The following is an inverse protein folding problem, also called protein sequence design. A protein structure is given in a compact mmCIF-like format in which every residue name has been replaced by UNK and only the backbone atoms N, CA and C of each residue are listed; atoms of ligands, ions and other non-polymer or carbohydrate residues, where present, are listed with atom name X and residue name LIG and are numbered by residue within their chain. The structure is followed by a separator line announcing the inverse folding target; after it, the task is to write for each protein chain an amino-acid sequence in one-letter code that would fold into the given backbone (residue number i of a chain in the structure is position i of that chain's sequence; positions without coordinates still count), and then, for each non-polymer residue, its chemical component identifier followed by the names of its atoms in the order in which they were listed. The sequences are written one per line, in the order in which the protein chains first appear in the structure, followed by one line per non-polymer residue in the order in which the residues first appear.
data_IF_750808825905
#
_entry.id   IF_750808825905
#
_cell.length_a   1.000
_cell.length_b   1.000
_cell.length_c   1.000
_cell.angle_alpha   90.00
_cell.angle_beta   90.00
_cell.angle_gamma   90.00
#
_symmetry.space_group_name_H-M   'P 1'
#
loop_
_entity.id
_entity.type
_entity.pdbx_description
1 polymer ?
#
# COMPACT_ATOMS: atom_id res chain seq x y z
N UNK A 1 89.45 -19.15 54.54
CA UNK A 1 89.24 -19.12 53.60
C UNK A 1 90.03 -17.53 52.66
N UNK A 2 90.97 -17.70 51.70
CA UNK A 2 91.36 -16.84 51.28
C UNK A 2 90.30 -15.85 50.19
N UNK A 3 90.36 -14.79 49.61
CA UNK A 3 89.38 -14.08 48.92
C UNK A 3 89.43 -14.90 47.81
N UNK A 4 90.39 -15.53 47.24
CA UNK A 4 90.50 -16.04 46.25
C UNK A 4 89.75 -17.39 45.83
N UNK A 5 89.99 -18.34 47.27
CA UNK A 5 89.26 -19.68 47.42
C UNK A 5 87.81 -19.09 47.15
N UNK A 6 87.02 -18.00 47.91
CA UNK A 6 85.92 -17.66 47.83
C UNK A 6 85.24 -17.13 46.46
N UNK A 7 85.93 -16.75 45.28
CA UNK A 7 85.90 -16.63 44.02
C UNK A 7 85.70 -17.74 43.13
N UNK A 8 86.90 -18.46 43.67
CA UNK A 8 86.83 -19.98 43.14
C UNK A 8 85.89 -21.06 43.48
N UNK A 9 85.28 -21.12 44.21
CA UNK A 9 83.90 -21.67 45.10
C UNK A 9 82.86 -21.00 44.13
N UNK A 10 83.00 -19.68 44.20
CA UNK A 10 81.45 -18.86 43.53
C UNK A 10 81.56 -19.31 42.25
N UNK A 11 83.05 -19.35 41.28
CA UNK A 11 82.78 -19.54 39.88
C UNK A 11 82.63 -21.10 39.49
N UNK A 12 82.82 -21.96 40.81
CA UNK A 12 82.51 -23.25 40.19
C UNK A 12 80.80 -23.45 40.34
N UNK A 13 80.02 -22.81 41.31
CA UNK A 13 78.48 -22.86 42.18
C UNK A 13 77.96 -22.04 40.90
N UNK A 14 78.65 -20.94 40.51
CA UNK A 14 77.76 -20.52 39.12
C UNK A 14 77.38 -21.29 38.00
N UNK A 15 78.96 -21.77 37.62
CA UNK A 15 78.76 -22.94 36.68
C UNK A 15 78.57 -23.96 37.10
N UNK A 16 78.00 -24.54 38.11
CA UNK A 16 77.01 -25.42 38.45
C UNK A 16 75.33 -25.79 38.13
N UNK A 17 75.25 -23.98 37.85
CA UNK A 17 73.64 -23.97 38.29
C UNK A 17 73.03 -23.02 36.50
N UNK A 18 74.62 -22.75 35.68
CA UNK A 18 74.07 -22.33 34.55
C UNK A 18 74.31 -22.83 32.76
N UNK A 19 74.12 -24.16 33.38
CA UNK A 19 73.97 -25.13 31.62
C UNK A 19 72.61 -25.97 31.84
N UNK A 20 72.03 -25.22 31.81
CA UNK A 20 70.58 -26.03 31.34
C UNK A 20 70.55 -25.34 29.88
N UNK A 21 71.49 -25.66 29.02
CA UNK A 21 71.66 -25.11 27.32
C UNK A 21 70.13 -25.57 26.69
N UNK A 22 69.38 -24.89 26.96
CA UNK A 22 67.86 -24.67 26.45
C UNK A 22 67.98 -25.44 25.16
N UNK A 23 67.14 -26.16 24.75
CA UNK A 23 66.86 -27.26 23.60
C UNK A 23 66.12 -26.34 22.86
N UNK A 24 66.99 -25.65 21.56
CA UNK A 24 65.89 -24.83 20.54
C UNK A 24 65.43 -25.72 19.49
N UNK A 25 64.28 -25.55 19.45
CA UNK A 25 63.51 -26.80 17.83
C UNK A 25 63.38 -25.06 16.74
N UNK A 26 63.33 -25.81 16.14
CA UNK A 26 63.20 -25.05 14.43
C UNK A 26 61.98 -25.73 14.09
N UNK A 27 61.30 -24.27 13.87
CA UNK A 27 59.34 -25.05 13.12
C UNK A 27 59.67 -24.31 11.44
N UNK A 28 59.67 -25.48 10.78
CA UNK A 28 59.41 -25.20 9.22
C UNK A 28 58.34 -24.68 8.94
N UNK A 29 58.29 -24.26 7.35
CA UNK A 29 56.81 -24.14 6.64
C UNK A 29 56.08 -25.28 6.65
N UNK A 30 57.15 -26.61 6.15
CA UNK A 30 56.99 -27.69 5.90
C UNK A 30 56.06 -28.76 7.20
N UNK A 31 56.12 -27.85 8.36
CA UNK A 31 55.66 -28.08 9.82
C UNK A 31 54.74 -28.07 9.81
N UNK A 32 53.81 -26.88 9.15
CA UNK A 32 52.17 -26.42 9.18
C UNK A 32 51.27 -27.38 8.47
N UNK A 33 52.42 -28.88 7.58
CA UNK A 33 51.07 -29.62 7.41
C UNK A 33 50.67 -30.69 8.00
N UNK A 34 51.52 -30.79 9.47
CA UNK A 34 51.63 -31.54 10.20
C UNK A 34 49.67 -31.19 11.19
N UNK A 35 49.31 -31.74 11.62
CA UNK A 35 47.98 -31.18 12.65
C UNK A 35 48.48 -30.97 13.77
N UNK A 36 47.72 -30.19 15.16
CA UNK A 36 48.36 -29.55 16.21
C UNK A 36 48.82 -30.69 17.09
N UNK A 37 47.91 -31.86 17.24
CA UNK A 37 48.63 -33.07 18.07
C UNK A 37 50.30 -33.66 17.94
N UNK A 38 50.07 -33.61 16.19
CA UNK A 38 51.48 -34.18 15.33
C UNK A 38 52.21 -33.01 15.73
N UNK A 39 52.23 -31.53 15.53
CA UNK A 39 53.45 -30.33 15.97
C UNK A 39 53.59 -30.59 17.58
N UNK A 40 53.10 -30.73 18.66
CA UNK A 40 53.08 -30.87 19.80
C UNK A 40 53.97 -32.41 20.32
N UNK A 41 54.11 -33.37 19.19
CA UNK A 41 54.47 -34.12 19.71
C UNK A 41 55.86 -34.35 19.07
N UNK A 42 56.17 -33.63 18.25
CA UNK A 42 57.11 -33.23 17.47
C UNK A 42 58.34 -32.46 18.18
N UNK A 43 57.65 -31.63 18.91
CA UNK A 43 58.56 -30.30 19.16
C UNK A 43 58.15 -30.61 20.96
N UNK A 44 57.81 -31.72 21.48
CA UNK A 44 57.99 -31.98 23.04
C UNK A 44 58.91 -32.16 23.58
N UNK A 45 60.09 -32.22 23.11
CA UNK A 45 61.19 -32.43 23.91
C UNK A 45 62.59 -30.98 23.46
N UNK A 46 61.93 -29.82 23.10
CA UNK A 46 62.39 -29.04 23.07
C UNK A 46 61.91 -27.83 23.75
N UNK A 47 62.76 -26.87 24.73
CA UNK A 47 62.71 -26.02 25.75
C UNK A 47 61.79 -24.94 25.05
N UNK A 48 62.16 -23.86 23.61
CA UNK A 48 61.86 -23.01 22.82
C UNK A 48 61.56 -23.37 21.65
N UNK A 49 60.78 -22.75 20.83
CA UNK A 49 60.79 -23.34 19.67
C UNK A 49 60.58 -22.01 18.46
N UNK A 50 61.68 -21.90 17.46
CA UNK A 50 61.72 -20.71 17.12
C UNK A 50 61.09 -21.08 15.25
N UNK A 51 60.27 -20.06 14.83
CA UNK A 51 60.32 -19.79 13.48
C UNK A 51 61.29 -20.22 12.50
N UNK A 52 61.74 -20.73 11.41
CA UNK A 52 63.12 -20.50 10.45
C UNK A 52 62.71 -19.72 9.90
N UNK A 53 61.58 -18.61 9.21
CA UNK A 53 61.49 -17.72 8.62
C UNK A 53 61.46 -15.98 9.02
N UNK A 54 61.04 -16.16 10.21
CA UNK A 54 61.13 -14.89 11.19
C UNK A 54 61.86 -14.74 12.22
N UNK A 55 62.29 -15.57 12.80
CA UNK A 55 63.06 -16.47 14.05
C UNK A 55 62.07 -15.75 15.34
N UNK A 56 60.94 -15.58 15.13
CA UNK A 56 60.48 -15.49 16.71
C UNK A 56 59.70 -16.74 16.96
N UNK A 57 59.92 -16.71 18.30
CA UNK A 57 59.26 -17.51 19.21
C UNK A 57 57.95 -18.09 18.61
N UNK A 58 57.94 -19.52 18.57
CA UNK A 58 56.16 -20.04 18.68
C UNK A 58 55.82 -20.44 19.50
N UNK A 59 54.35 -19.89 20.55
CA UNK A 59 54.40 -19.90 21.50
C UNK A 59 53.20 -22.05 21.17
N UNK A 60 53.83 -22.70 22.35
CA UNK A 60 53.81 -24.14 22.37
C UNK A 60 52.41 -24.44 22.61
N UNK A 61 51.28 -23.60 22.56
CA UNK A 61 49.71 -23.83 22.78
C UNK A 61 49.18 -23.99 21.55
N UNK A 62 49.55 -23.03 20.50
CA UNK A 62 48.72 -22.58 19.46
C UNK A 62 50.09 -23.49 18.29
N UNK A 63 51.12 -23.82 18.05
CA UNK A 63 51.89 -24.07 17.25
C UNK A 63 52.04 -23.29 16.03
N UNK A 64 51.26 -22.00 15.95
CA UNK A 64 51.61 -21.03 14.94
C UNK A 64 52.12 -19.81 15.09
N UNK A 65 53.18 -19.70 14.53
CA UNK A 65 53.86 -18.07 14.09
C UNK A 65 52.88 -16.87 13.99
N UNK A 66 52.32 -16.19 14.74
CA UNK A 66 51.44 -14.99 14.20
C UNK A 66 51.84 -14.25 13.55
N UNK A 67 53.66 -14.16 13.90
CA UNK A 67 54.26 -12.77 12.85
C UNK A 67 53.58 -13.42 11.32
N UNK A 68 54.44 -14.74 10.71
CA UNK A 68 53.97 -15.15 9.53
C UNK A 68 52.82 -15.17 9.21
N UNK A 69 51.49 -15.56 9.97
CA UNK A 69 49.94 -15.92 9.87
C UNK A 69 49.59 -14.35 9.47
N UNK A 70 50.16 -13.37 10.08
CA UNK A 70 49.24 -12.14 10.25
C UNK A 70 49.56 -11.61 8.66
N UNK A 71 50.72 -12.28 8.25
CA UNK A 71 51.42 -11.56 6.81
C UNK A 71 50.43 -12.44 5.28
N UNK A 72 50.01 -13.56 6.06
CA UNK A 72 49.98 -14.58 4.84
C UNK A 72 48.36 -13.47 4.75
N UNK A 73 48.38 -13.78 3.87
CA UNK A 73 47.53 -12.91 2.42
C UNK A 73 46.66 -14.27 1.49
N UNK A 74 46.88 -15.47 1.53
CA UNK A 74 46.15 -16.88 1.17
C UNK A 74 45.56 -17.52 2.34
N UNK A 75 44.05 -17.32 2.13
CA UNK A 75 43.05 -18.07 3.07
C UNK A 75 43.90 -20.03 3.29
N UNK A 76 44.06 -20.49 2.28
CA UNK A 76 44.35 -21.61 1.52
C UNK A 76 45.90 -22.30 2.77
N UNK A 77 46.62 -21.10 2.83
CA UNK A 77 48.17 -21.17 3.44
C UNK A 77 47.79 -21.20 5.04
N UNK A 78 46.59 -19.64 5.24
CA UNK A 78 46.20 -19.58 6.92
C UNK A 78 45.18 -21.06 7.04
N UNK A 79 44.65 -21.35 6.49
CA UNK A 79 43.97 -22.79 7.26
C UNK A 79 45.21 -23.83 7.47
N UNK A 80 46.03 -24.42 6.47
CA UNK A 80 46.92 -25.13 6.44
C UNK A 80 47.83 -24.57 7.94
N UNK A 81 48.18 -23.78 7.98
CA UNK A 81 49.31 -22.97 9.45
C UNK A 81 48.47 -23.49 10.71
N UNK A 82 46.73 -22.95 10.93
CA UNK A 82 46.14 -23.36 11.95
C UNK A 82 45.90 -24.68 11.83
N UNK A 83 45.41 -25.78 11.36
CA UNK A 83 44.65 -26.79 11.10
C UNK A 83 46.19 -28.20 10.78
N UNK A 84 46.66 -28.15 9.73
CA UNK A 84 47.54 -29.18 9.21
C UNK A 84 46.64 -29.34 7.81
N UNK A 85 47.18 -30.44 7.27
CA UNK A 85 46.86 -30.64 5.81
C UNK A 85 46.22 -32.19 5.98
N UNK A 86 45.25 -32.71 5.72
CA UNK A 86 44.87 -34.05 5.90
C UNK A 86 45.38 -34.94 4.95
N UNK A 87 45.50 -36.10 5.54
CA UNK A 87 46.82 -37.24 5.01
C UNK A 87 46.20 -38.08 4.44
N UNK A 88 45.15 -38.27 4.29
CA UNK A 88 44.06 -39.22 3.29
C UNK A 88 43.58 -38.38 1.91
N UNK A 89 43.35 -36.85 2.22
CA UNK A 89 43.08 -35.93 1.11
C UNK A 89 43.94 -34.81 0.57
N UNK A 90 44.76 -34.43 0.96
CA UNK A 90 45.44 -33.92 0.52
C UNK A 90 45.16 -32.40 0.96
N UNK A 91 43.90 -31.94 1.21
CA UNK A 91 43.59 -30.75 1.45
C UNK A 91 43.78 -30.12 2.86
N UNK A 92 44.24 -28.76 3.04
CA UNK A 92 44.19 -28.42 3.94
C UNK A 92 42.77 -28.35 5.35
N UNK A 93 43.59 -29.05 6.57
CA UNK A 93 42.51 -29.02 7.66
C UNK A 93 41.91 -27.91 7.48
N UNK A 94 40.45 -27.65 8.09
CA UNK A 94 39.71 -26.48 8.66
C UNK A 94 39.89 -26.59 9.86
N UNK A 95 38.89 -25.41 11.04
CA UNK A 95 38.96 -25.51 12.55
C UNK A 95 37.57 -26.80 12.78
N UNK A 96 37.43 -27.68 11.41
CA UNK A 96 35.97 -28.79 11.80
C UNK A 96 36.48 -30.13 11.49
N UNK A 97 38.06 -30.57 11.42
CA UNK A 97 38.25 -31.89 11.50
C UNK A 97 37.99 -32.19 9.86
N UNK A 98 38.65 -33.45 9.44
CA UNK A 98 38.10 -34.27 8.18
C UNK A 98 36.59 -34.75 8.43
N UNK A 99 35.75 -33.97 8.60
CA UNK A 99 34.17 -34.30 8.83
C UNK A 99 33.01 -34.07 7.73
N UNK A 100 33.00 -34.58 6.69
CA UNK A 100 31.94 -34.29 5.47
C UNK A 100 31.72 -33.00 5.51
N UNK A 101 33.01 -32.29 4.70
CA UNK A 101 32.61 -30.78 3.89
C UNK A 101 32.88 -30.98 2.73
N UNK A 102 31.19 -30.24 2.28
CA UNK A 102 30.82 -30.38 1.20
C UNK A 102 31.54 -28.88 0.63
N UNK A 103 32.14 -28.81 -1.10
CA UNK A 103 32.13 -27.46 -1.72
C UNK A 103 31.17 -27.22 -2.71
N UNK A 104 30.63 -26.45 -2.02
CA UNK A 104 29.56 -25.20 -2.55
C UNK A 104 29.95 -24.53 -3.94
N UNK A 105 29.66 -25.24 -5.22
CA UNK A 105 30.10 -24.42 -6.52
C UNK A 105 28.96 -23.42 -7.21
N UNK A 106 29.65 -22.87 -8.11
CA UNK A 106 29.22 -21.57 -8.69
C UNK A 106 27.79 -21.67 -9.53
N UNK A 107 28.64 -22.81 -10.05
CA UNK A 107 27.27 -23.74 -10.54
C UNK A 107 26.05 -24.63 -9.81
N UNK A 108 25.97 -24.51 -8.74
CA UNK A 108 25.11 -24.87 -7.88
C UNK A 108 24.53 -23.81 -7.19
N UNK A 109 24.45 -22.31 -8.28
CA UNK A 109 23.31 -21.42 -8.03
C UNK A 109 22.20 -21.77 -8.94
N UNK A 110 22.74 -22.81 -10.06
CA UNK A 110 21.54 -22.65 -10.97
C UNK A 110 20.45 -23.83 -10.60
N UNK A 111 20.83 -24.50 -8.96
CA UNK A 111 19.84 -25.48 -7.78
C UNK A 111 18.87 -24.20 -7.98
N UNK A 112 17.72 -24.69 -7.75
CA UNK A 112 16.90 -24.19 -5.96
C UNK A 112 16.98 -24.54 -4.98
N UNK A 113 16.53 -23.49 -3.90
CA UNK A 113 16.81 -23.72 -2.52
C UNK A 113 16.50 -25.19 -2.65
N UNK A 114 15.36 -25.80 -2.81
CA UNK A 114 14.94 -27.45 -2.24
C UNK A 114 16.01 -27.83 -3.09
N UNK A 115 16.55 -28.11 -4.25
CA UNK A 115 17.38 -28.97 -4.89
C UNK A 115 19.03 -28.45 -4.23
N UNK A 116 19.27 -27.73 -3.36
CA UNK A 116 20.56 -27.40 -2.75
C UNK A 116 20.09 -28.12 -1.64
N UNK A 117 18.94 -28.08 -0.56
CA UNK A 117 18.89 -28.53 0.89
C UNK A 117 19.14 -30.08 0.25
N UNK A 118 18.94 -30.94 -0.75
CA UNK A 118 18.70 -32.08 -1.00
C UNK A 118 20.02 -32.27 -1.60
N UNK A 119 20.61 -32.06 -2.46
CA UNK A 119 21.86 -32.01 -2.34
C UNK A 119 23.32 -31.61 -1.06
N UNK A 120 22.76 -31.28 0.03
CA UNK A 120 23.88 -31.06 1.01
C UNK A 120 23.24 -31.69 2.17
N UNK A 121 22.01 -32.27 2.29
CA UNK A 121 20.96 -32.71 3.23
C UNK A 121 22.01 -33.54 4.45
N UNK A 122 23.41 -34.27 4.09
CA UNK A 122 23.80 -35.62 4.21
C UNK A 122 25.44 -34.23 5.02
N UNK A 123 25.52 -32.88 4.51
CA UNK A 123 26.64 -32.58 4.98
C UNK A 123 27.14 -31.57 6.13
N UNK A 124 27.70 -32.01 7.04
CA UNK A 124 28.28 -31.00 8.44
C UNK A 124 28.29 -29.79 7.78
N UNK A 125 29.32 -29.02 7.08
CA UNK A 125 29.38 -28.21 6.60
C UNK A 125 29.55 -28.10 5.23
N UNK A 126 29.01 -26.73 4.57
CA UNK A 126 28.91 -26.42 3.03
C UNK A 126 30.41 -24.96 3.34
N UNK A 127 31.18 -25.54 2.79
CA UNK A 127 32.18 -24.27 2.16
C UNK A 127 32.16 -23.77 0.72
N UNK A 128 31.85 -22.74 0.26
CA UNK A 128 32.06 -21.87 -1.09
C UNK A 128 33.26 -21.69 -1.63
N UNK A 129 32.98 -22.43 -2.48
CA UNK A 129 34.54 -22.68 -3.42
C UNK A 129 35.58 -21.12 -4.18
N UNK A 130 34.68 -20.11 -4.26
CA UNK A 130 35.48 -18.95 -4.36
C UNK A 130 35.94 -18.58 -2.84
N UNK A 131 35.12 -18.31 -1.94
CA UNK A 131 35.61 -17.94 -0.42
C UNK A 131 36.42 -18.75 0.55
N UNK A 132 35.84 -19.60 0.45
CA UNK A 132 36.30 -20.85 1.40
C UNK A 132 35.56 -20.18 2.89
N UNK A 133 34.43 -19.84 2.48
CA UNK A 133 33.42 -19.16 4.12
C UNK A 133 32.01 -20.17 4.02
N UNK A 134 31.56 -20.55 5.34
CA UNK A 134 31.06 -21.13 5.48
C UNK A 134 29.78 -20.65 4.48
N UNK A 135 29.02 -21.30 4.07
CA UNK A 135 27.58 -21.17 3.09
C UNK A 135 26.73 -21.15 4.50
N UNK A 136 25.64 -20.22 4.47
CA UNK A 136 24.93 -19.99 5.31
C UNK A 136 23.73 -21.57 4.55
N UNK A 137 23.37 -22.22 5.93
CA UNK A 137 22.62 -23.47 6.15
C UNK A 137 21.09 -23.18 5.98
N UNK A 138 20.74 -21.81 6.34
CA UNK A 138 19.58 -21.99 6.46
C UNK A 138 19.30 -21.34 4.96
N UNK A 139 20.31 -20.61 4.04
CA UNK A 139 19.91 -20.09 3.22
C UNK A 139 20.55 -20.65 1.98
N UNK A 140 21.28 -21.43 2.04
CA UNK A 140 22.16 -22.14 1.39
C UNK A 140 22.70 -21.40 -0.20
N UNK A 141 23.53 -20.57 0.06
CA UNK A 141 24.04 -19.82 -0.68
C UNK A 141 25.16 -18.92 0.17
N UNK A 142 26.22 -18.54 -0.72
CA UNK A 142 27.60 -18.04 0.21
C UNK A 142 27.08 -16.27 0.25
N UNK A 143 26.82 -16.29 1.73
CA UNK A 143 26.84 -14.40 2.50
C UNK A 143 27.63 -13.75 1.71
N UNK A 144 28.74 -13.81 2.04
CA UNK A 144 30.07 -13.32 1.68
C UNK A 144 30.17 -12.98 0.59
N UNK A 145 30.03 -14.08 -0.81
CA UNK A 145 30.20 -13.69 -2.03
C UNK A 145 29.24 -13.05 -2.54
N UNK A 146 27.79 -12.92 -1.93
CA UNK A 146 26.61 -12.14 -2.43
C UNK A 146 26.61 -10.99 -1.82
N UNK A 147 27.07 -10.48 -0.74
CA UNK A 147 27.00 -8.85 -0.70
C UNK A 147 28.48 -8.12 -1.37
N UNK A 148 29.61 -9.28 -1.60
CA UNK A 148 30.73 -8.48 -2.91
C UNK A 148 29.72 -8.54 -4.33
N UNK A 149 28.97 -9.24 -4.80
CA UNK A 149 28.17 -9.33 -6.22
C UNK A 149 27.75 -8.06 -6.30
N UNK A 150 28.06 -7.50 -7.88
CA UNK A 150 27.59 -5.50 -8.13
C UNK A 150 26.23 -6.19 -8.98
N UNK A 151 26.45 -7.60 -9.79
CA UNK A 151 25.25 -7.92 -10.97
C UNK A 151 24.22 -8.27 -10.18
N UNK A 152 22.94 -7.46 -10.04
CA UNK A 152 21.71 -8.04 -9.93
C UNK A 152 20.86 -9.65 -10.39
N UNK A 153 21.41 -9.54 -11.51
CA UNK A 153 21.32 -10.72 -11.61
C UNK A 153 21.80 -12.13 -11.04
N UNK A 154 23.13 -11.77 -11.15
CA UNK A 154 23.92 -12.86 -10.49
C UNK A 154 23.67 -13.40 -8.55
N UNK A 155 22.98 -11.52 -8.30
CA UNK A 155 22.42 -11.86 -6.54
C UNK A 155 21.23 -12.90 -6.76
N UNK A 156 20.63 -12.20 -7.68
CA UNK A 156 19.22 -13.30 -7.96
C UNK A 156 19.04 -14.67 -8.32
N UNK A 157 19.93 -15.04 -8.69
CA UNK A 157 20.48 -16.29 -9.37
C UNK A 157 21.03 -17.05 -8.04
N UNK A 158 21.82 -16.30 -7.49
CA UNK A 158 22.37 -16.99 -5.91
C UNK A 158 21.22 -17.23 -4.96
N UNK A 159 19.88 -16.39 -4.95
CA UNK A 159 19.03 -16.59 -3.61
C UNK A 159 18.14 -17.55 -4.24
N UNK A 160 17.20 -17.36 -5.55
CA UNK A 160 16.38 -18.31 -6.31
C UNK A 160 16.57 -19.27 -7.02
N UNK A 161 18.00 -19.62 -7.88
CA UNK A 161 18.29 -20.63 -8.61
C UNK A 161 18.14 -20.26 -10.17
N UNK A 162 17.87 -21.02 -11.05
CA UNK A 162 17.28 -20.10 -11.87
C UNK A 162 16.14 -19.90 -12.18
N UNK A 163 14.85 -20.61 -11.35
CA UNK A 163 13.65 -20.63 -11.39
C UNK A 163 13.07 -19.02 -10.75
N UNK A 164 13.69 -17.70 -11.43
CA UNK A 164 12.66 -16.24 -11.23
C UNK A 164 12.36 -16.10 -12.56
N UNK A 165 11.96 -14.74 -12.68
CA UNK A 165 11.64 -13.77 -13.22
C UNK A 165 12.09 -12.68 -12.92
N UNK A 166 12.26 -11.92 -14.11
CA UNK A 166 13.00 -10.87 -13.92
C UNK A 166 12.08 -9.56 -14.70
N UNK A 167 11.15 -8.25 -13.97
CA UNK A 167 10.70 -7.61 -14.19
C UNK A 167 11.14 -6.41 -14.65
N UNK A 168 10.98 -6.11 -16.05
CA UNK A 168 11.72 -4.93 -16.46
C UNK A 168 10.49 -3.58 -16.44
N UNK A 169 10.90 -2.06 -16.67
CA UNK A 169 10.75 -1.41 -16.63
C UNK A 169 9.45 -1.47 -18.74
N UNK A 170 9.99 -2.39 -19.45
CA UNK A 170 8.94 -2.84 -20.54
C UNK A 170 7.75 -3.07 -20.23
N UNK A 171 7.84 -4.12 -19.12
CA UNK A 171 6.55 -4.66 -18.65
C UNK A 171 5.88 -4.27 -18.48
N UNK A 172 5.94 -3.07 -17.84
CA UNK A 172 4.56 -1.94 -17.47
C UNK A 172 3.86 -1.80 -18.91
N UNK A 173 4.34 -1.90 -20.21
CA UNK A 173 3.43 -2.10 -21.63
C UNK A 173 2.57 -3.25 -21.63
N UNK A 174 2.85 -3.90 -20.91
CA UNK A 174 1.61 -4.98 -20.86
C UNK A 174 0.68 -5.02 -20.27
N UNK A 175 -0.31 -5.23 -20.46
CA UNK A 175 -1.77 -5.56 -19.33
C UNK A 175 -1.50 -6.49 -18.59
N UNK A 176 -2.64 -6.40 -16.98
CA UNK A 176 -2.33 -7.68 -16.18
C UNK A 176 -2.00 -8.90 -16.72
N UNK A 177 -3.09 -9.03 -17.23
CA UNK A 177 -3.45 -10.40 -17.97
C UNK A 177 -2.14 -10.92 -18.29
N UNK A 178 -1.89 -10.28 -19.45
CA UNK A 178 -0.23 -10.69 -20.05
C UNK A 178 1.18 -11.02 -18.94
N UNK A 179 0.87 -10.12 -18.20
CA UNK A 179 1.68 -9.69 -16.99
C UNK A 179 1.91 -11.74 -16.26
N UNK A 180 0.46 -11.80 -15.92
CA UNK A 180 0.02 -12.65 -15.35
C UNK A 180 1.01 -14.04 -16.00
N UNK A 181 0.52 -14.44 -17.53
CA UNK A 181 0.55 -15.29 -18.73
C UNK A 181 1.78 -15.30 -18.30
N UNK A 182 2.76 -14.26 -18.90
CA UNK A 182 4.61 -14.00 -18.99
C UNK A 182 4.91 -14.69 -17.38
N UNK A 183 4.90 -14.15 -16.14
CA UNK A 183 5.06 -15.22 -14.98
C UNK A 183 4.79 -16.09 -14.11
N UNK A 184 3.85 -16.40 -15.04
CA UNK A 184 2.99 -18.14 -14.80
C UNK A 184 3.73 -18.76 -14.10
N UNK A 185 4.53 -19.22 -14.29
CA UNK A 185 5.89 -20.05 -13.62
C UNK A 185 6.84 -19.64 -12.98
N UNK A 186 6.81 -18.47 -12.87
CA UNK A 186 8.24 -17.71 -11.80
C UNK A 186 7.29 -17.60 -10.51
N UNK A 187 8.39 -18.28 -9.38
CA UNK A 187 8.14 -18.52 -8.10
C UNK A 187 8.46 -16.78 -7.87
N UNK A 188 9.26 -16.44 -7.93
CA UNK A 188 9.82 -15.05 -7.67
C UNK A 188 10.26 -14.26 -8.61
N UNK A 189 9.59 -13.24 -8.78
CA UNK A 189 9.96 -12.11 -9.74
C UNK A 189 10.54 -10.62 -8.83
N UNK A 190 11.36 -10.30 -9.59
CA UNK A 190 11.85 -9.42 -9.34
C UNK A 190 12.31 -8.12 -10.12
N UNK A 191 11.64 -6.75 -9.79
CA UNK A 191 12.19 -5.58 -10.20
C UNK A 191 13.33 -5.26 -10.62
N UNK A 192 13.74 -5.10 -11.79
CA UNK A 192 15.44 -5.08 -12.34
C UNK A 192 15.90 -3.66 -11.85
N UNK A 193 14.91 -2.64 -11.92
CA UNK A 193 15.78 -1.45 -11.42
C UNK A 193 15.85 -1.06 -10.10
N UNK A 194 15.38 -2.02 -8.82
CA UNK A 194 15.11 -1.40 -7.83
C UNK A 194 15.31 -2.64 -6.89
N UNK A 195 15.37 -3.51 -7.41
CA UNK A 195 15.80 -5.07 -6.74
C UNK A 195 14.49 -5.81 -5.89
N UNK A 196 14.11 -4.98 -5.43
CA UNK A 196 12.62 -5.91 -4.97
C UNK A 196 11.69 -6.26 -5.06
N UNK A 197 10.70 -7.47 -4.59
CA UNK A 197 10.29 -8.30 -4.80
C UNK A 197 8.56 -7.52 -5.46
N UNK A 198 8.42 -8.06 -6.77
CA UNK A 198 7.39 -8.05 -7.42
C UNK A 198 5.82 -8.59 -6.45
N UNK A 199 4.90 -7.62 -6.11
CA UNK A 199 4.20 -8.07 -5.61
C UNK A 199 3.25 -9.35 -6.18
N UNK A 200 1.55 -9.49 -5.97
CA UNK A 200 1.00 -10.29 -5.96
C UNK A 200 -0.03 -9.36 -7.37
N UNK A 201 -0.22 -8.32 -7.25
CA UNK A 201 -0.12 -7.53 -8.57
C UNK A 201 0.64 -7.64 -9.68
N UNK A 202 1.61 -8.20 -9.86
CA UNK A 202 2.75 -8.11 -10.94
C UNK A 202 3.25 -6.71 -11.35
N UNK A 203 3.04 -5.26 -10.36
CA UNK A 203 3.86 -4.50 -10.54
C UNK A 203 5.09 -4.30 -9.57
N UNK A 204 5.84 -3.44 -9.62
CA UNK A 204 6.75 -2.70 -8.11
C UNK A 204 5.91 -1.73 -7.50
N UNK A 205 5.71 -2.37 -6.27
CA UNK A 205 5.56 -1.21 -5.82
C UNK A 205 6.74 -0.50 -5.27
N UNK A 206 7.63 -0.51 -4.81
CA UNK A 206 8.38 0.58 -4.82
C UNK A 206 8.70 1.52 -5.76
N UNK A 207 8.85 1.17 -7.03
CA UNK A 207 9.26 1.99 -8.04
C UNK A 207 7.57 2.88 -7.88
N UNK A 208 6.19 2.38 -7.64
CA UNK A 208 5.39 2.64 -7.95
C UNK A 208 4.88 4.04 -6.93
N UNK A 209 5.63 3.82 -5.45
CA UNK A 209 5.63 4.75 -4.63
C UNK A 209 6.45 5.78 -4.90
N UNK A 210 7.85 6.17 -6.12
CA UNK A 210 8.51 6.86 -5.80
C UNK A 210 8.19 7.53 -7.26
N UNK A 211 7.65 6.76 -8.14
CA UNK A 211 6.74 7.73 -9.06
C UNK A 211 5.96 8.73 -8.91
N UNK A 212 6.50 9.89 -9.99
CA UNK A 212 5.28 11.54 -9.42
C UNK A 212 4.36 11.42 -10.42
N UNK A 213 4.42 10.96 -11.71
CA UNK A 213 3.14 11.06 -12.48
C UNK A 213 2.23 10.26 -12.55
N UNK A 214 1.22 10.78 -12.27
CA UNK A 214 0.16 9.77 -12.12
C UNK A 214 -0.18 8.99 -13.07
N UNK A 215 0.07 9.43 -14.39
CA UNK A 215 -0.33 8.33 -15.65
C UNK A 215 0.54 6.95 -15.96
N UNK A 216 1.71 7.65 -15.12
CA UNK A 216 2.66 6.16 -14.84
C UNK A 216 2.64 5.49 -14.08
N UNK A 217 2.49 6.15 -12.75
CA UNK A 217 1.68 5.56 -11.59
C UNK A 217 0.29 4.43 -11.74
N UNK A 218 0.01 5.02 -12.98
CA UNK A 218 -1.39 4.25 -13.47
C UNK A 218 -1.07 3.51 -14.13
N UNK A 219 -0.50 3.23 -15.63
CA UNK A 219 0.33 2.42 -16.22
C UNK A 219 1.32 1.36 -15.74
N UNK A 220 1.69 1.60 -14.52
CA UNK A 220 2.44 0.63 -13.26
C UNK A 220 1.17 -0.29 -13.05
N UNK A 221 0.08 -0.05 -12.29
CA UNK A 221 -0.75 -0.79 -11.94
C UNK A 221 -1.43 -1.43 -12.90
N UNK A 222 -2.07 -0.53 -13.94
CA UNK A 222 -2.94 -1.77 -14.78
C UNK A 222 -2.65 -1.89 -16.25
N UNK A 223 -1.49 -1.34 -16.77
CA UNK A 223 -0.76 -1.65 -17.87
C UNK A 223 -1.38 -1.20 -19.03
N UNK A 224 -1.64 -1.02 -20.29
CA UNK A 224 -2.52 -0.87 -21.37
C UNK A 224 -3.47 -0.68 -21.67
N UNK A 225 -4.49 -1.72 -20.58
CA UNK A 225 -6.11 -1.88 -20.31
C UNK A 225 -6.69 -1.28 -18.93
N UNK A 226 -6.54 0.64 -19.24
CA UNK A 226 -7.43 1.05 -18.26
C UNK A 226 -8.52 1.89 -19.14
N UNK A 227 -9.58 2.46 -18.01
CA UNK A 227 -11.04 3.16 -18.64
C UNK A 227 -10.71 4.84 -18.03
N UNK A 228 -10.75 5.70 -18.90
CA UNK A 228 -11.00 7.08 -18.19
C UNK A 228 -12.67 7.21 -18.30
N UNK A 229 -13.32 7.43 -16.92
CA UNK A 229 -14.21 7.88 -16.31
C UNK A 229 -14.70 9.28 -16.77
N UNK A 230 -15.61 9.33 -18.09
CA UNK A 230 -16.03 10.51 -18.15
C UNK A 230 -17.23 11.55 -17.25
N UNK A 231 -16.79 12.98 -17.02
CA UNK A 231 -18.07 13.66 -16.30
C UNK A 231 -19.41 13.25 -16.95
N UNK A 232 -19.39 13.43 -18.44
CA UNK A 232 -20.40 12.86 -19.42
C UNK A 232 -20.85 11.58 -18.85
N UNK A 233 -20.30 10.34 -18.22
CA UNK A 233 -20.96 9.00 -18.16
C UNK A 233 -21.83 9.12 -16.74
N UNK A 234 -21.28 10.38 -15.85
CA UNK A 234 -22.27 10.31 -15.37
C UNK A 234 -24.36 10.14 -15.84
N UNK A 235 -24.29 10.61 -17.06
CA UNK A 235 -25.82 10.29 -17.82
C UNK A 235 -25.77 9.19 -18.55
N UNK A 236 -25.15 8.44 -17.97
CA UNK A 236 -25.34 6.84 -17.80
C UNK A 236 -25.63 6.20 -16.73
N UNK A 237 -27.05 5.09 -16.57
CA UNK A 237 -26.94 4.51 -15.32
C UNK A 237 -25.95 3.48 -15.22
N UNK A 238 -26.53 2.77 -14.06
CA UNK A 238 -25.51 1.88 -13.15
C UNK A 238 -24.73 0.39 -14.22
N UNK A 239 -25.91 0.14 -14.92
CA UNK A 239 -25.56 -0.98 -15.55
C UNK A 239 -25.23 -0.35 -16.70
N UNK A 240 -25.43 0.49 -17.45
CA UNK A 240 -24.84 0.96 -18.72
C UNK A 240 -22.70 1.06 -18.01
N UNK A 241 -22.91 2.03 -16.97
CA UNK A 241 -21.48 1.99 -17.15
C UNK A 241 -20.67 0.67 -16.43
N UNK A 242 -21.15 -0.12 -16.13
CA UNK A 242 -20.94 -1.47 -16.21
C UNK A 242 -20.44 -2.45 -17.39
N UNK A 243 -21.51 -2.29 -18.30
CA UNK A 243 -21.18 -2.72 -19.30
C UNK A 243 -20.08 -1.71 -20.09
N UNK A 244 -20.06 -0.48 -20.16
CA UNK A 244 -19.27 0.16 -20.48
C UNK A 244 -17.58 -0.44 -20.09
N UNK A 245 -17.40 -0.47 -18.59
CA UNK A 245 -16.15 -0.13 -18.08
C UNK A 245 -16.09 -1.81 -17.72
N UNK A 246 -16.50 -3.00 -17.48
CA UNK A 246 -16.89 -3.88 -17.40
C UNK A 246 -15.16 -4.91 -18.15
N UNK A 247 -14.72 -4.29 -18.84
CA UNK A 247 -13.45 -5.23 -19.68
C UNK A 247 -12.02 -4.60 -19.25
N UNK A 248 -12.02 -2.81 -18.33
CA UNK A 248 -10.77 -2.22 -17.86
C UNK A 248 -10.18 -3.57 -16.66
N UNK A 249 -9.29 -3.06 -16.18
CA UNK A 249 -8.47 -3.53 -15.14
C UNK A 249 -8.45 -2.59 -14.07
N UNK A 250 -8.77 -1.66 -14.37
CA UNK A 250 -8.85 -0.04 -13.61
C UNK A 250 -9.46 1.30 -14.31
N UNK A 251 -10.47 1.79 -13.47
CA UNK A 251 -11.04 3.25 -14.09
C UNK A 251 -10.60 4.47 -13.10
N UNK A 252 -10.18 5.33 -14.27
CA UNK A 252 -10.35 6.51 -13.71
C UNK A 252 -10.98 7.94 -13.83
N UNK A 253 -11.28 8.86 -12.74
CA UNK A 253 -12.30 9.80 -13.19
C UNK A 253 -11.27 10.81 -13.81
N UNK A 254 -11.96 11.60 -15.11
CA UNK A 254 -10.81 12.03 -15.88
C UNK A 254 -10.59 13.51 -15.07
N UNK A 255 -11.58 13.96 -14.15
CA UNK A 255 -11.57 15.25 -13.15
C UNK A 255 -10.33 15.46 -12.20
N UNK A 256 -10.12 14.45 -11.42
CA UNK A 256 -9.37 13.94 -9.90
C UNK A 256 -8.24 13.34 -10.28
N UNK A 257 -8.40 12.52 -11.23
CA UNK A 257 -7.19 11.39 -11.19
C UNK A 257 -7.09 10.30 -10.64
N UNK A 258 -8.17 10.30 -9.79
CA UNK A 258 -8.23 9.03 -8.83
C UNK A 258 -8.97 7.93 -9.17
N UNK A 259 -8.43 6.43 -9.18
CA UNK A 259 -8.83 5.30 -9.55
C UNK A 259 -10.33 5.22 -8.40
N UNK A 260 -11.41 4.54 -9.64
CA UNK A 260 -12.51 4.53 -9.41
C UNK A 260 -13.02 2.86 -9.00
N UNK A 261 -13.74 2.93 -7.72
CA UNK A 261 -14.16 1.84 -7.08
C UNK A 261 -15.11 0.98 -8.15
N UNK A 262 -14.55 -0.41 -8.62
CA UNK A 262 -15.62 -1.12 -9.37
C UNK A 262 -17.24 -1.30 -8.89
N UNK A 263 -17.29 -1.04 -7.57
CA UNK A 263 -18.81 -1.70 -6.90
C UNK A 263 -19.40 -0.75 -7.61
N UNK A 264 -19.34 0.62 -7.21
CA UNK A 264 -19.92 1.83 -7.19
C UNK A 264 -19.85 2.58 -8.58
N UNK A 265 -18.71 2.69 -9.34
CA UNK A 265 -18.86 3.00 -10.82
C UNK A 265 -18.99 3.99 -10.84
N UNK A 266 -18.47 5.00 -10.37
CA UNK A 266 -18.46 6.68 -9.89
C UNK A 266 -17.63 7.18 -8.97
N UNK A 267 -17.06 8.58 -9.36
CA UNK A 267 -16.03 8.95 -8.85
C UNK A 267 -16.15 9.10 -7.17
N UNK A 268 -15.71 8.89 -6.05
CA UNK A 268 -16.18 9.25 -4.50
C UNK A 268 -15.88 10.23 -4.25
N UNK A 269 -14.46 10.97 -4.57
CA UNK A 269 -13.16 11.62 -4.34
C UNK A 269 -13.97 13.13 -4.67
N UNK A 270 -14.64 12.87 -6.41
CA UNK A 270 -15.86 14.09 -7.17
C UNK A 270 -16.79 14.19 -6.01
N UNK A 271 -17.67 12.91 -5.86
CA UNK A 271 -19.12 12.85 -5.54
C UNK A 271 -18.90 13.55 -3.83
N UNK A 272 -17.67 13.40 -2.80
CA UNK A 272 -17.60 14.13 -1.48
C UNK A 272 -17.36 15.12 -1.40
N UNK A 273 -16.67 15.64 -2.66
CA UNK A 273 -16.57 17.64 -2.85
C UNK A 273 -17.94 18.23 -3.51
N UNK A 274 -18.65 17.58 -4.56
CA UNK A 274 -19.90 17.89 -4.91
C UNK A 274 -21.01 18.77 -3.85
N UNK A 275 -21.86 19.76 -3.38
CA UNK A 275 -22.19 20.36 -2.72
C UNK A 275 -23.88 20.33 -3.20
N UNK A 276 -24.10 20.22 -4.46
CA UNK A 276 -25.58 19.93 -4.79
C UNK A 276 -26.00 18.59 -5.06
N UNK A 277 -27.05 18.51 -4.51
CA UNK A 277 -27.08 17.58 -4.22
C UNK A 277 -27.99 16.76 -5.25
N UNK A 278 -28.84 17.58 -6.07
CA UNK A 278 -29.24 16.87 -7.76
C UNK A 278 -28.16 16.60 -8.59
N UNK A 279 -26.73 16.64 -8.36
CA UNK A 279 -25.34 16.29 -8.94
C UNK A 279 -25.14 15.30 -8.35
N UNK A 280 -25.29 15.18 -7.27
CA UNK A 280 -24.94 13.80 -6.19
C UNK A 280 -25.90 12.54 -7.07
N UNK A 281 -27.27 12.99 -6.35
CA UNK A 281 -28.10 11.66 -7.07
C UNK A 281 -27.69 11.34 -8.66
N UNK A 282 -27.00 12.21 -9.71
CA UNK A 282 -27.06 12.16 -11.05
C UNK A 282 -25.77 11.29 -10.72
N UNK A 283 -24.75 11.28 -10.01
CA UNK A 283 -23.49 10.84 -10.20
C UNK A 283 -23.58 9.39 -9.43
N UNK A 284 -24.43 9.16 -8.30
CA UNK A 284 -24.61 7.70 -7.79
C UNK A 284 -25.65 7.06 -8.45
N UNK A 285 -26.78 7.77 -9.13
CA UNK A 285 -27.74 6.35 -9.60
C UNK A 285 -28.03 7.03 -11.13
N UNK A 286 -26.99 7.94 -11.90
CA UNK A 286 -27.09 7.96 -13.45
C UNK A 286 -28.71 9.03 -13.25
N UNK A 287 -29.22 10.20 -12.59
CA UNK A 287 -30.55 10.41 -12.95
C UNK A 287 -30.35 11.31 -14.15
N UNK A 288 -32.07 10.93 -14.90
CA UNK A 288 -32.11 11.61 -15.60
C UNK A 288 -33.10 12.91 -15.62
N UNK A 289 -33.00 14.36 -15.89
CA UNK A 289 -33.73 14.92 -15.42
C UNK A 289 -35.02 14.96 -16.39
N UNK A 290 -36.34 15.32 -15.73
CA UNK A 290 -37.77 15.12 -16.20
C UNK A 290 -37.61 16.40 -16.40
N UNK A 291 -38.01 16.82 -18.36
CA UNK A 291 -38.02 18.01 -18.38
C UNK A 291 -39.24 18.22 -18.50
N UNK A 292 -39.82 19.83 -18.48
CA UNK A 292 -41.25 19.87 -18.55
C UNK A 292 -41.96 19.78 -20.27
N UNK A 293 -40.63 19.81 -21.11
CA UNK A 293 -41.23 18.95 -22.42
C UNK A 293 -41.56 17.25 -22.48
N UNK A 294 -41.17 16.79 -21.70
CA UNK A 294 -41.45 15.47 -21.40
C UNK A 294 -42.79 15.01 -20.93
N UNK A 295 -43.93 16.13 -20.65
CA UNK A 295 -45.34 16.31 -20.75
C UNK A 295 -45.81 16.02 -21.82
N UNK A 296 -45.14 16.19 -22.88
CA UNK A 296 -45.69 16.36 -23.86
C UNK A 296 -46.00 14.38 -25.14
N UNK A 297 -45.33 13.85 -23.89
CA UNK A 297 -44.61 12.35 -24.47
C UNK A 297 -46.25 11.64 -23.74
N UNK A 298 -46.48 10.58 -24.58
CA UNK A 298 -47.47 10.05 -23.37
C UNK A 298 -46.91 8.78 -22.73
N UNK A 299 -48.13 8.69 -22.03
CA UNK A 299 -47.84 7.63 -20.78
C UNK A 299 -46.70 6.10 -20.96
N UNK A 300 -46.67 5.84 -22.32
CA UNK A 300 -46.05 4.11 -22.54
C UNK A 300 -44.71 5.35 -23.07
N UNK A 301 -44.55 6.09 -23.78
CA UNK A 301 -43.41 6.87 -24.28
C UNK A 301 -42.36 7.32 -23.17
N UNK A 302 -43.23 7.92 -22.18
CA UNK A 302 -42.72 8.20 -20.81
C UNK A 302 -41.91 6.78 -20.28
N UNK A 303 -42.92 5.55 -20.11
CA UNK A 303 -42.29 4.64 -19.55
C UNK A 303 -40.88 4.43 -19.91
N UNK A 304 -40.99 3.82 -21.34
CA UNK A 304 -39.89 3.47 -22.23
C UNK A 304 -38.59 4.61 -22.48
N UNK A 305 -39.06 5.79 -22.20
CA UNK A 305 -38.01 7.03 -22.00
C UNK A 305 -36.98 6.78 -20.86
N UNK A 306 -37.68 6.23 -19.28
CA UNK A 306 -37.26 6.25 -18.14
C UNK A 306 -37.20 4.94 -17.58
N UNK A 307 -37.51 3.52 -18.08
CA UNK A 307 -37.80 2.47 -17.77
C UNK A 307 -36.41 1.96 -17.06
N UNK A 308 -34.97 2.37 -17.91
CA UNK A 308 -33.89 2.44 -17.59
C UNK A 308 -33.21 2.93 -16.55
N UNK A 309 -34.04 3.84 -15.88
CA UNK A 309 -33.23 4.63 -15.07
C UNK A 309 -33.74 4.87 -13.53
N UNK A 310 -32.93 3.82 -12.25
CA UNK A 310 -33.90 4.05 -10.70
C UNK A 310 -34.55 5.09 -10.27
N UNK A 311 -34.16 6.09 -10.55
CA UNK A 311 -34.94 7.50 -10.32
C UNK A 311 -35.00 8.40 -11.29
N UNK A 312 -35.77 9.62 -11.09
CA UNK A 312 -36.26 10.79 -12.13
C UNK A 312 -36.50 12.09 -11.80
N UNK A 313 -35.46 12.50 -11.43
CA UNK A 313 -35.52 13.83 -11.22
C UNK A 313 -36.95 15.05 -11.82
N UNK A 314 -37.92 15.64 -11.20
CA UNK A 314 -38.78 16.09 -11.73
C UNK A 314 -38.81 18.09 -11.50
N UNK A 315 -38.54 18.31 -12.41
CA UNK A 315 -38.89 19.90 -12.48
C UNK A 315 -40.07 20.48 -11.20
N UNK A 316 -40.22 21.27 -10.58
CA UNK A 316 -41.20 21.64 -9.82
C UNK A 316 -42.72 21.41 -9.86
N UNK A 317 -43.59 21.23 -9.31
CA UNK A 317 -44.42 21.79 -9.40
C UNK A 317 -45.77 20.69 -7.91
N UNK A 318 -46.50 21.67 -7.34
CA UNK A 318 -47.52 21.44 -6.54
C UNK A 318 -48.66 20.72 -7.00
N UNK A 319 -49.18 20.89 -8.27
CA UNK A 319 -50.48 21.19 -9.26
C UNK A 319 -51.34 20.33 -8.90
N UNK A 320 -50.68 18.45 -8.69
CA UNK A 320 -50.99 17.14 -8.82
C UNK A 320 -52.11 17.13 -7.38
N UNK A 321 -53.06 16.71 -7.34
CA UNK A 321 -54.10 16.02 -6.38
C UNK A 321 -53.64 14.39 -5.57
N UNK A 322 -54.13 13.66 -4.86
CA UNK A 322 -53.07 13.03 -3.99
C UNK A 322 -53.98 11.27 -4.65
N UNK A 323 -54.60 11.66 -5.42
CA UNK A 323 -55.16 10.55 -6.54
C UNK A 323 -54.51 10.64 -7.97
N UNK A 324 -54.12 11.82 -8.22
CA UNK A 324 -53.38 11.74 -9.57
C UNK A 324 -52.14 11.56 -9.34
N UNK A 325 -51.50 12.02 -8.31
CA UNK A 325 -50.68 10.88 -8.19
C UNK A 325 -50.23 9.62 -7.34
N UNK A 326 -51.19 9.64 -7.02
CA UNK A 326 -51.49 7.59 -6.56
C UNK A 326 -51.43 6.97 -8.03
N UNK A 327 -51.71 7.73 -9.65
CA UNK A 327 -52.21 6.76 -10.74
C UNK A 327 -50.68 7.04 -11.36
N UNK A 328 -50.26 8.45 -11.22
CA UNK A 328 -48.85 8.83 -11.57
C UNK A 328 -47.25 8.57 -11.35
N UNK A 329 -47.23 8.10 -9.82
CA UNK A 329 -46.03 7.15 -9.17
C UNK A 329 -46.38 5.77 -8.50
N UNK A 330 -47.58 5.23 -9.37
CA UNK A 330 -47.41 3.72 -9.06
C UNK A 330 -46.55 2.82 -8.59
N UNK A 331 -45.81 3.01 -9.78
CA UNK A 331 -44.80 2.03 -10.13
C UNK A 331 -43.07 2.83 -10.08
N UNK A 332 -43.15 3.73 -9.41
CA UNK A 332 -42.04 4.23 -8.74
C UNK A 332 -41.84 3.62 -7.28
N UNK A 333 -40.69 2.99 -7.12
CA UNK A 333 -40.39 2.43 -5.49
C UNK A 333 -40.20 3.83 -4.59
N UNK A 334 -39.48 4.95 -5.29
CA UNK A 334 -39.53 6.46 -4.59
C UNK A 334 -39.50 7.96 -5.34
N UNK A 335 -39.90 8.73 -4.63
CA UNK A 335 -39.67 9.82 -5.29
C UNK A 335 -39.03 10.53 -4.35
N UNK A 336 -37.83 11.38 -4.54
CA UNK A 336 -36.60 12.12 -3.86
C UNK A 336 -37.71 13.93 -4.29
N UNK A 337 -37.38 14.25 -3.24
CA UNK A 337 -38.09 15.84 -3.15
C UNK A 337 -37.00 16.77 -3.04
N UNK A 338 -37.17 17.84 -4.19
CA UNK A 338 -35.92 18.80 -4.44
C UNK A 338 -35.59 19.56 -3.18
N UNK A 339 -36.53 19.76 -2.23
CA UNK A 339 -36.44 20.81 -1.16
C UNK A 339 -35.60 20.30 0.12
N UNK A 340 -35.71 18.56 0.22
CA UNK A 340 -35.55 17.98 1.33
C UNK A 340 -34.54 16.86 1.55
N UNK A 341 -34.04 16.18 -0.18
CA UNK A 341 -33.60 14.91 -0.06
C UNK A 341 -34.17 13.75 0.23
N UNK A 342 -35.08 13.83 1.02
CA UNK A 342 -35.80 12.44 1.59
C UNK A 342 -36.82 11.99 0.61
N UNK A 343 -36.84 10.30 0.46
CA UNK A 343 -37.28 9.50 -0.35
C UNK A 343 -38.78 9.26 0.38
N UNK A 344 -39.80 9.49 -0.89
CA UNK A 344 -41.02 9.48 0.04
C UNK A 344 -42.26 8.54 -1.23
N UNK A 345 -43.37 8.27 -0.81
CA UNK A 345 -43.81 7.27 -1.63
C UNK A 345 -44.99 8.14 -2.69
N UNK A 346 -45.70 8.06 -3.25
CA UNK A 346 -46.47 8.70 -4.10
C UNK A 346 -47.26 9.97 -3.08
N UNK A 347 -46.87 10.10 -1.86
CA UNK A 347 -47.41 11.01 -1.35
C UNK A 347 -46.44 12.63 -0.85
N UNK A 348 -46.91 13.69 -0.26
CA UNK A 348 -45.83 14.91 -0.12
C UNK A 348 -44.75 14.39 0.49
N UNK A 349 -43.64 15.43 0.46
CA UNK A 349 -42.76 15.10 1.60
C UNK A 349 -43.33 15.76 2.99
N UNK A 350 -43.69 14.98 3.44
CA UNK A 350 -44.24 15.43 4.93
C UNK A 350 -43.53 16.27 5.29
N UNK A 351 -42.67 16.50 5.83
CA UNK A 351 -41.25 17.32 6.46
C UNK A 351 -41.54 18.89 5.69
N UNK A 352 -41.12 19.33 4.40
CA UNK A 352 -41.44 20.14 3.78
C UNK A 352 -42.73 20.77 4.05
N UNK A 353 -43.90 20.01 3.65
CA UNK A 353 -45.10 20.26 3.95
C UNK A 353 -45.51 20.79 5.96
N UNK A 354 -45.09 19.95 6.64
CA UNK A 354 -44.97 20.43 7.70
C UNK A 354 -44.29 21.83 8.40
N UNK A 355 -43.15 21.81 7.77
CA UNK A 355 -42.33 23.14 8.02
C UNK A 355 -42.86 24.30 7.16
N UNK A 356 -43.61 24.56 6.05
CA UNK A 356 -44.30 25.00 5.51
C UNK A 356 -45.61 25.61 6.43
N UNK A 357 -46.27 24.31 6.41
CA UNK A 357 -47.62 24.40 7.35
C UNK A 357 -47.26 25.42 8.93
N UNK A 358 -46.06 24.79 9.41
CA UNK A 358 -46.06 25.39 10.80
C UNK A 358 -45.29 27.42 10.47
N UNK A 359 -45.07 27.71 9.48
CA UNK A 359 -44.82 28.76 8.49
C UNK A 359 -45.84 29.73 8.16
N UNK A 360 -46.76 28.70 7.73
CA UNK A 360 -48.17 29.30 7.56
C UNK A 360 -49.46 29.67 8.85
N UNK A 361 -48.84 28.27 9.59
CA UNK A 361 -49.76 28.33 10.78
C UNK A 361 -49.33 29.80 11.73
N UNK A 362 -48.15 30.21 12.03
CA UNK A 362 -48.57 31.39 12.70
C UNK A 362 -48.73 32.73 12.06
N UNK A 363 -48.78 32.76 10.71
CA UNK A 363 -49.61 33.90 10.13
C UNK A 363 -50.83 33.93 9.86
N UNK A 364 -51.37 32.63 9.94
CA UNK A 364 -53.04 32.38 10.05
C UNK A 364 -53.30 33.05 11.52
N UNK A 365 -52.32 32.64 12.54
CA UNK A 365 -52.96 33.23 13.68
C UNK A 365 -53.31 34.53 13.69
N UNK A 366 -52.23 35.45 13.33
CA UNK A 366 -52.33 37.00 12.99
C UNK A 366 -53.79 37.31 11.88
N UNK A 367 -53.78 36.39 11.46
CA UNK A 367 -55.11 36.48 10.58
C UNK A 367 -56.57 36.59 10.86
N UNK A 368 -56.50 35.48 12.08
CA UNK A 368 -57.71 35.19 13.13
C UNK A 368 -57.79 36.27 14.19
N UNK A 369 -56.47 36.96 14.65
CA UNK A 369 -56.40 37.94 15.35
C UNK A 369 -56.97 38.99 14.80
N UNK A 370 -56.64 39.46 13.83
CA UNK A 370 -57.42 40.64 13.19
C UNK A 370 -58.76 40.84 12.65
N UNK A 371 -59.20 39.26 12.91
CA UNK A 371 -60.53 39.13 12.33
C UNK A 371 -61.13 39.43 13.55
N UNK A 372 -61.11 39.03 14.54
CA UNK A 372 -61.66 39.00 16.01
C UNK A 372 -61.32 40.67 16.50
N UNK A 373 -60.42 41.43 16.02
CA UNK A 373 -60.29 42.54 16.43
C UNK A 373 -61.18 43.49 15.70
N UNK A 374 -61.74 43.37 14.37
CA UNK A 374 -62.46 43.97 13.72
C UNK A 374 -63.98 43.23 13.92
N UNK A 375 -64.26 42.48 14.06
CA UNK A 375 -65.85 41.84 14.24
C UNK A 375 -65.83 41.29 15.70
N UNK A 376 -66.79 41.93 16.54
CA UNK A 376 -67.30 41.46 17.69
C UNK A 376 -67.83 40.30 17.49
N UNK A 377 -67.30 39.13 17.98
CA UNK A 377 -67.11 37.76 18.05
C UNK A 377 -68.91 37.54 18.47
N UNK A 378 -69.47 37.86 19.28
CA UNK A 378 -70.96 37.85 20.19
C UNK A 378 -71.55 38.28 19.28
N UNK A 379 -72.05 39.15 18.48
CA UNK A 379 -72.88 39.48 17.06
C UNK A 379 -72.46 39.70 16.12
N UNK A 380 -71.44 39.48 15.15
CA UNK A 380 -70.95 39.25 13.91
C UNK A 380 -70.94 40.99 13.25
N UNK A 381 -71.23 41.66 14.12
CA UNK A 381 -70.79 43.29 14.10
C UNK A 381 -69.51 44.09 13.64
N UNK A 382 -69.82 44.78 12.84
CA UNK A 382 -68.11 45.28 12.47
C UNK A 382 -68.14 46.30 13.91
N UNK A 383 -66.99 46.79 14.11
CA UNK A 383 -66.77 47.53 15.50
C UNK A 383 -66.85 48.89 14.84
N UNK A 384 -67.46 50.37 15.04
CA UNK A 384 -67.40 51.73 14.59
C UNK A 384 -66.40 52.77 14.14
N UNK A 385 -66.61 53.44 13.12
CA UNK A 385 -65.81 53.77 12.05
C UNK A 385 -64.34 54.51 12.36
N UNK A 386 -64.77 55.14 13.72
CA UNK A 386 -63.23 55.44 14.24
C UNK A 386 -62.70 54.52 15.25
N UNK A 387 -62.81 53.88 15.41
CA UNK A 387 -61.85 52.67 16.09
C UNK A 387 -60.69 51.57 14.38
N UNK A 388 -61.78 51.51 13.49
CA UNK A 388 -61.62 51.12 12.72
C UNK A 388 -60.17 51.69 11.48
N UNK A 389 -60.58 53.00 11.63
CA UNK A 389 -59.11 53.97 11.07
C UNK A 389 -58.22 53.74 11.90
N UNK A 390 -57.95 53.85 12.98
CA UNK A 390 -56.68 53.78 14.02
C UNK A 390 -56.32 51.79 14.02
N UNK A 391 -57.11 51.06 13.56
CA UNK A 391 -56.67 49.99 13.90
C UNK A 391 -56.17 49.46 11.80
N UNK A 392 -56.68 50.36 11.13
CA UNK A 392 -56.07 50.20 9.59
C UNK A 392 -54.90 51.12 9.20
N UNK A 393 -54.12 52.43 10.33
CA UNK A 393 -53.62 52.74 10.45
C UNK A 393 -51.87 52.05 10.63
N UNK A 394 -52.30 51.17 11.39
CA UNK A 394 -51.23 50.48 12.06
C UNK A 394 -51.34 49.14 11.26
N UNK A 395 -52.11 48.53 10.56
CA UNK A 395 -51.70 47.65 9.97
C UNK A 395 -51.46 48.24 8.42
N UNK A 396 -51.13 49.27 7.98
CA UNK A 396 -50.52 49.98 6.77
C UNK A 396 -49.49 49.86 6.41
N UNK A 397 -48.90 49.78 7.85
CA UNK A 397 -47.22 49.42 7.85
C UNK A 397 -46.91 48.69 8.32
N UNK A 398 -47.79 47.60 8.21
CA UNK A 398 -47.11 46.00 8.42
C UNK A 398 -47.54 45.25 6.93
N UNK A 399 -48.44 45.54 6.35
CA UNK A 399 -48.50 45.37 4.71
C UNK A 399 -47.68 45.38 3.88
N UNK A 400 -47.23 47.15 3.97
CA UNK A 400 -45.73 47.23 3.25
C UNK A 400 -44.58 46.59 3.17
N UNK A 401 -44.33 45.42 3.60
CA UNK A 401 -43.67 44.98 3.98
C UNK A 401 -43.64 43.90 3.47
N UNK A 402 -44.74 43.30 2.78
CA UNK A 402 -45.33 42.06 2.59
C UNK A 402 -45.41 42.44 0.55
N UNK A 403 -45.38 43.60 0.05
CA UNK A 403 -46.03 43.47 -1.10
C UNK A 403 -45.02 43.51 -2.15
N UNK A 404 -43.88 42.44 -1.95
CA UNK A 404 -43.29 41.81 -3.51
C UNK A 404 -43.35 40.84 -3.73
N UNK A 405 -44.67 39.64 -2.71
CA UNK A 405 -44.56 38.20 -3.26
C UNK A 405 -46.44 38.08 -3.35
N UNK A 406 -46.83 37.93 -4.17
CA UNK A 406 -48.39 37.58 -4.04
C UNK A 406 -49.43 38.53 -4.39
N UNK A 407 -49.90 38.64 -5.12
CA UNK A 407 -51.54 39.08 -5.69
C UNK A 407 -52.27 38.33 -5.79
N UNK A 408 -52.89 38.49 -4.50
CA UNK A 408 -54.50 37.45 -4.45
C UNK A 408 -55.41 37.91 -4.71
N UNK A 409 -56.28 37.58 -5.81
CA UNK A 409 -57.52 38.11 -6.40
C UNK A 409 -58.79 39.03 -5.29
N UNK A 410 -58.79 37.65 -4.03
CA UNK A 410 -60.10 37.83 -2.89
C UNK A 410 -59.61 39.39 -2.05
N UNK A 411 -58.73 40.11 -2.18
CA UNK A 411 -58.52 41.51 -1.31
C UNK A 411 -58.94 42.52 -2.06
N UNK A 412 -58.79 42.11 -3.83
CA UNK A 412 -59.45 43.26 -4.28
C UNK A 412 -60.55 43.84 -4.73
N UNK A 413 -61.71 42.92 -4.29
CA UNK A 413 -63.03 42.82 -4.57
C UNK A 413 -63.31 43.51 -3.22
N UNK A 414 -63.19 43.04 -2.06
CA UNK A 414 -63.18 43.72 -0.73
C UNK A 414 -62.77 45.28 -0.83
N UNK A 415 -61.76 45.49 -0.99
CA UNK A 415 -61.24 46.96 -1.22
C UNK A 415 -61.91 47.76 -1.89
N UNK A 416 -62.40 47.47 -3.52
CA UNK A 416 -63.62 48.22 -3.94
C UNK A 416 -64.52 48.66 -3.60
N UNK A 417 -65.39 47.36 -2.58
CA UNK A 417 -66.40 48.28 -1.74
C UNK A 417 -66.29 49.20 -0.91
N UNK A 418 -65.18 49.53 -0.87
CA UNK A 418 -64.47 50.64 0.30
C UNK A 418 -64.45 52.10 -0.34
N UNK A 419 -64.39 51.89 -1.79
CA UNK A 419 -63.73 53.23 -2.59
C UNK A 419 -64.94 53.78 -2.95
N UNK A 420 -66.05 53.41 -3.38
CA UNK A 420 -67.49 54.33 -3.54
C UNK A 420 -67.86 55.24 -1.81
#
# INVERSE_FOLDING_TARGET
MSLEEIIEENIQLINKYDIFESRFGVFKILDYDLNLDERKLKFKKYDHVLCEDCSQEIEKFSFVCYNCYNKETDCNERNRMNHGICKSCFTSSTSYGCSICNIFKTSDYDLNLKERKVKYRNSNYVLCEDCYKEVDYYRFYCTYCYYKETDVNKKFRMKFGLNYGVFRTSDYKLDLTERRAKYKNSKHILCIECNNKINEYYYCTYCYDKEIDTNKKLHMKFGSNFGIFKTSDYNLNLKQRGAKYGKFHGILCEECNNEINRQYIYCTYCYDKETDTNKKGQMTLGLKIFKTLDYNLDLEERRAKYEKFYGILCEEYYDLDEDDRRVKYKNFDYILCEKCDRKYHYNYCYECFDKEMRELSSKLQDYENFYFKVYKKETKEVRELKELQSILIDYKNVYFKLNEINKNLFLRDILREYEQ
#
